data_IF_724931684657
#
_entry.id   IF_724931684657
#
_cell.length_a   1.000
_cell.length_b   1.000
_cell.length_c   1.000
_cell.angle_alpha   90.00
_cell.angle_beta   90.00
_cell.angle_gamma   90.00
#
_symmetry.space_group_name_H-M   'P 1'
#
loop_
_entity.id
_entity.type
_entity.pdbx_description
1 polymer ?
#
# COMPACT_ATOMS: atom_id res chain seq x y z
N UNK A 1 45.30 13.49 -20.13
CA UNK A 1 45.31 12.88 -21.76
C UNK A 1 45.42 11.80 -21.30
N UNK A 2 44.39 11.03 -22.29
CA UNK A 2 44.02 9.47 -22.35
C UNK A 2 42.45 8.84 -23.27
N UNK A 3 42.53 9.07 -24.69
CA UNK A 3 41.12 9.21 -25.13
C UNK A 3 40.27 8.20 -25.30
N UNK A 4 38.99 8.78 -25.71
CA UNK A 4 38.35 7.86 -25.48
C UNK A 4 38.23 6.93 -27.06
N UNK A 5 37.31 5.67 -26.74
CA UNK A 5 37.56 4.81 -27.72
C UNK A 5 35.89 4.34 -28.34
N UNK A 6 34.90 5.25 -28.91
CA UNK A 6 33.74 4.80 -29.40
C UNK A 6 33.58 3.79 -29.88
N UNK A 7 33.15 2.63 -29.70
CA UNK A 7 32.81 1.21 -30.80
C UNK A 7 31.22 1.29 -31.41
N UNK A 8 30.76 1.77 -32.45
CA UNK A 8 30.03 1.61 -33.08
C UNK A 8 29.88 0.34 -33.60
N UNK A 9 28.50 -0.35 -33.26
CA UNK A 9 28.59 -1.89 -33.98
C UNK A 9 26.67 -1.94 -34.70
N UNK A 10 26.58 -1.35 -35.48
CA UNK A 10 26.16 -1.67 -36.53
C UNK A 10 25.35 -3.26 -36.91
N UNK A 11 24.33 -3.60 -36.81
CA UNK A 11 24.06 -4.96 -37.27
C UNK A 11 22.65 -5.12 -37.80
N UNK A 12 22.64 -4.82 -39.42
CA UNK A 12 21.73 -5.09 -39.80
C UNK A 12 21.55 -6.77 -40.68
N UNK A 13 20.00 -7.13 -39.87
CA UNK A 13 20.02 -8.77 -40.59
C UNK A 13 18.48 -9.27 -40.29
N UNK A 14 17.61 -8.94 -41.53
CA UNK A 14 16.65 -8.86 -41.83
C UNK A 14 16.35 -10.92 -41.80
N UNK A 15 14.94 -11.26 -41.31
CA UNK A 15 14.64 -12.43 -41.81
C UNK A 15 13.13 -12.86 -41.27
N UNK A 16 11.83 -12.34 -42.08
CA UNK A 16 10.80 -13.03 -42.02
C UNK A 16 10.91 -14.08 -41.55
N UNK A 17 10.11 -14.97 -40.18
CA UNK A 17 9.42 -16.17 -40.09
C UNK A 17 7.95 -15.96 -39.61
N UNK A 18 7.43 -16.22 -40.36
CA UNK A 18 6.01 -16.48 -40.09
C UNK A 18 5.10 -17.89 -39.49
N UNK A 19 5.36 -17.92 -38.01
CA UNK A 19 4.94 -19.27 -37.87
C UNK A 19 3.60 -18.89 -37.18
N UNK A 20 2.49 -19.51 -37.67
CA UNK A 20 1.27 -20.22 -37.15
C UNK A 20 1.67 -21.15 -35.93
N UNK A 21 1.35 -20.30 -34.28
CA UNK A 21 0.94 -20.96 -33.97
C UNK A 21 -0.07 -20.54 -33.23
N UNK A 22 -1.16 -22.03 -32.98
CA UNK A 22 -2.61 -22.40 -32.46
C UNK A 22 -2.42 -21.86 -31.66
N UNK A 23 -3.86 -20.80 -30.78
CA UNK A 23 -4.08 -20.53 -29.40
C UNK A 23 -4.49 -21.85 -28.76
N UNK A 24 -4.01 -21.99 -27.79
CA UNK A 24 -4.49 -22.97 -26.80
C UNK A 24 -5.17 -22.07 -25.26
N UNK A 25 -6.14 -22.01 -25.48
CA UNK A 25 -6.72 -21.44 -24.12
C UNK A 25 -6.21 -21.50 -23.07
N UNK A 26 -5.24 -20.61 -22.58
CA UNK A 26 -4.42 -21.28 -21.01
C UNK A 26 -5.32 -20.14 -20.20
N UNK A 27 -5.37 -21.33 -19.07
CA UNK A 27 -6.63 -20.17 -17.73
C UNK A 27 -5.80 -19.12 -17.03
N UNK A 28 -5.99 -17.80 -17.52
CA UNK A 28 -5.95 -16.77 -16.47
C UNK A 28 -6.51 -17.16 -15.41
N UNK A 29 -5.98 -17.55 -14.53
CA UNK A 29 -6.46 -17.16 -13.07
C UNK A 29 -6.76 -15.41 -12.91
N UNK A 30 -7.79 -15.15 -12.89
CA UNK A 30 -8.03 -13.82 -12.48
C UNK A 30 -7.77 -13.77 -11.19
N UNK A 31 -7.05 -12.94 -10.78
CA UNK A 31 -7.63 -12.29 -9.88
C UNK A 31 -7.95 -11.35 -9.43
N UNK A 32 -9.14 -11.38 -7.99
CA UNK A 32 -10.52 -11.23 -7.74
C UNK A 32 -10.06 -9.74 -7.22
N UNK A 33 -9.86 -9.09 -8.21
CA UNK A 33 -9.71 -7.29 -7.37
C UNK A 33 -11.34 -7.23 -7.30
N UNK A 34 -11.39 -6.48 -5.56
CA UNK A 34 -12.65 -6.52 -5.39
C UNK A 34 -12.01 -4.75 -4.62
N UNK A 35 -13.02 -4.05 -5.63
CA UNK A 35 -12.82 -1.93 -5.03
C UNK A 35 -13.82 -2.47 -4.01
N UNK A 36 -13.97 -1.56 -3.26
CA UNK A 36 -14.82 -1.23 -2.14
C UNK A 36 -15.45 0.33 -3.14
N UNK A 37 -16.79 0.37 -2.25
CA UNK A 37 -17.22 1.80 -2.28
C UNK A 37 -17.60 2.06 -1.34
N UNK A 38 -17.04 3.89 -1.11
CA UNK A 38 -17.36 4.44 -0.26
C UNK A 38 -18.74 4.97 0.34
N UNK A 39 -18.65 4.21 1.23
CA UNK A 39 -20.12 4.64 2.52
C UNK A 39 -19.45 5.51 3.85
N UNK A 40 -20.56 6.12 4.13
CA UNK A 40 -20.34 7.12 5.60
C UNK A 40 -20.27 5.32 6.91
N UNK A 41 -20.78 4.78 6.99
CA UNK A 41 -20.91 3.78 7.81
C UNK A 41 -20.32 2.33 7.45
N UNK A 42 -19.91 1.47 8.19
CA UNK A 42 -19.02 0.08 8.37
C UNK A 42 -19.25 -0.37 7.22
N UNK A 43 -18.13 -0.57 6.27
CA UNK A 43 -18.19 -1.06 5.05
C UNK A 43 -17.54 -2.35 4.93
N UNK A 44 -18.46 -3.96 4.31
CA UNK A 44 -17.95 -4.94 4.50
C UNK A 44 -17.33 -5.08 3.18
N UNK A 45 -15.93 -5.25 3.17
CA UNK A 45 -15.14 -6.00 1.92
C UNK A 45 -14.77 -7.59 2.13
N UNK A 46 -15.17 -8.41 1.28
CA UNK A 46 -15.22 -9.63 1.63
C UNK A 46 -15.18 -10.50 2.98
N UNK A 47 -16.46 -9.68 3.72
CA UNK A 47 -16.64 -10.15 5.29
C UNK A 47 -15.45 -9.18 5.87
N UNK A 48 -14.70 -8.68 5.41
CA UNK A 48 -13.73 -7.63 6.56
C UNK A 48 -14.38 -6.48 6.96
N UNK A 49 -14.70 -5.78 7.89
CA UNK A 49 -15.47 -4.85 8.51
C UNK A 49 -14.37 -3.19 7.82
N UNK A 50 -14.46 -2.42 7.41
CA UNK A 50 -13.63 -1.52 7.09
C UNK A 50 -14.24 -0.17 7.34
N UNK A 51 -13.69 0.67 8.52
CA UNK A 51 -14.22 1.85 9.66
C UNK A 51 -13.57 2.80 8.56
N UNK A 52 -13.55 4.23 9.09
CA UNK A 52 -13.47 5.50 8.68
C UNK A 52 -12.84 5.91 6.92
N UNK A 53 -14.01 5.94 6.50
CA UNK A 53 -14.23 5.96 5.17
C UNK A 53 -12.66 5.41 3.92
N UNK A 54 -12.23 4.48 4.54
CA UNK A 54 -10.61 4.28 3.99
C UNK A 54 -11.49 3.32 2.65
N UNK A 55 -10.61 3.78 1.55
CA UNK A 55 -10.82 3.05 0.33
C UNK A 55 -9.82 1.82 -0.23
N UNK A 56 -9.83 0.88 -0.12
CA UNK A 56 -9.32 -0.17 -0.09
C UNK A 56 -9.18 -0.78 -1.54
N UNK A 57 -8.19 -1.77 -2.37
CA UNK A 57 -8.08 -2.55 -3.03
C UNK A 57 -6.94 -3.15 -2.35
N UNK A 58 -7.48 -4.82 -2.73
CA UNK A 58 -6.69 -5.58 -1.77
C UNK A 58 -6.59 -6.50 -2.90
N UNK A 59 -5.20 -7.49 -2.84
CA UNK A 59 -5.40 -8.39 -3.73
C UNK A 59 -3.98 -9.63 -3.05
N UNK A 60 -4.54 -10.96 -2.83
CA UNK A 60 -3.77 -11.69 -2.62
C UNK A 60 -4.02 -12.55 -1.04
N UNK A 61 -4.73 -11.16 -0.36
CA UNK A 61 -4.76 -11.33 1.18
C UNK A 61 -6.47 -11.18 1.90
N UNK A 62 -6.83 -11.87 3.13
CA UNK A 62 -7.89 -11.71 3.34
C UNK A 62 -7.88 -10.56 4.73
N UNK A 63 -8.23 -9.48 4.75
CA UNK A 63 -8.45 -8.83 5.60
C UNK A 63 -9.70 -9.45 6.45
N UNK A 64 -9.39 -8.87 7.68
CA UNK A 64 -10.71 -9.07 8.78
C UNK A 64 -10.80 -7.46 9.42
N UNK A 65 -9.97 -6.52 9.29
CA UNK A 65 -10.44 -5.41 9.28
C UNK A 65 -9.55 -4.17 9.22
N UNK A 66 -10.07 -2.73 8.70
CA UNK A 66 -9.14 -1.85 8.67
C UNK A 66 -9.82 -0.42 9.21
N UNK A 67 -8.94 0.46 10.10
CA UNK A 67 -9.63 1.68 10.93
C UNK A 67 -8.51 2.24 11.01
N UNK A 68 -9.14 3.39 11.75
CA UNK A 68 -8.21 4.64 12.07
C UNK A 68 -8.42 4.64 13.82
N UNK A 69 -6.88 5.01 14.54
CA UNK A 69 -7.25 4.77 15.86
C UNK A 69 -5.67 6.48 16.01
N UNK A 70 -6.88 6.57 17.30
CA UNK A 70 -5.13 8.15 18.03
C UNK A 70 -4.68 7.21 18.94
N UNK A 71 -2.94 7.98 19.25
CA UNK A 71 -1.81 7.39 19.86
C UNK A 71 -2.71 6.24 20.82
N UNK A 72 -3.55 6.28 21.56
CA UNK A 72 -4.06 5.72 23.09
C UNK A 72 -3.91 4.46 22.04
N UNK A 73 -4.73 4.11 21.29
CA UNK A 73 -5.22 2.92 20.43
C UNK A 73 -6.48 2.80 20.13
N UNK A 74 -7.13 4.04 20.90
CA UNK A 74 -8.28 4.41 20.78
C UNK A 74 -9.10 4.62 19.12
N UNK A 75 -10.20 3.82 19.00
CA UNK A 75 -10.52 4.25 17.70
C UNK A 75 -11.37 5.46 17.42
N UNK A 76 -10.86 5.97 16.11
CA UNK A 76 -11.67 7.34 15.82
C UNK A 76 -12.95 7.24 15.41
N UNK A 77 -14.05 8.07 15.78
CA UNK A 77 -15.28 8.30 15.18
C UNK A 77 -15.20 9.08 14.09
N UNK A 78 -14.52 10.20 14.20
CA UNK A 78 -14.52 11.15 13.41
C UNK A 78 -12.64 11.38 12.44
N UNK A 79 -12.41 11.54 11.43
CA UNK A 79 -11.20 11.40 10.87
C UNK A 79 -10.36 13.04 11.26
N UNK A 80 -10.11 13.11 12.43
CA UNK A 80 -9.83 14.58 13.16
C UNK A 80 -8.47 13.82 14.08
N UNK A 81 -7.50 15.21 13.31
CA UNK A 81 -6.42 15.22 14.44
C UNK A 81 -5.52 16.68 14.96
N UNK A 82 -5.01 16.67 16.22
CA UNK A 82 -4.48 17.84 16.29
C UNK A 82 -3.18 18.23 15.43
N UNK A 83 -2.60 19.34 15.03
CA UNK A 83 -0.90 19.39 14.65
C UNK A 83 0.23 18.85 15.46
N UNK A 84 0.39 18.13 15.19
CA UNK A 84 1.39 17.36 16.06
C UNK A 84 0.90 16.09 16.98
N UNK A 85 -0.40 15.65 16.42
CA UNK A 85 -0.82 14.12 17.47
C UNK A 85 -1.03 13.20 15.31
N UNK A 86 -0.84 12.19 16.26
CA UNK A 86 -1.11 11.01 15.36
C UNK A 86 -2.19 10.29 14.82
N UNK A 87 -2.31 10.11 13.70
CA UNK A 87 -3.44 9.31 13.38
C UNK A 87 -2.81 7.76 13.12
N UNK A 88 -3.05 6.66 13.22
CA UNK A 88 -2.83 5.24 13.25
C UNK A 88 -4.01 4.40 12.41
N UNK A 89 -3.27 4.16 11.40
CA UNK A 89 -4.30 3.48 10.61
C UNK A 89 -3.68 1.61 10.71
N UNK A 90 -4.88 0.92 11.82
CA UNK A 90 -4.51 -0.25 11.68
C UNK A 90 -5.65 -1.28 10.19
N UNK A 91 -4.51 -1.84 10.24
CA UNK A 91 -4.87 -3.01 9.20
C UNK A 91 -4.57 -4.15 9.64
N UNK A 92 -5.63 -5.26 9.88
CA UNK A 92 -5.44 -6.41 10.63
C UNK A 92 -5.68 -7.46 9.70
N UNK A 93 -5.59 -8.69 9.51
CA UNK A 93 -5.23 -9.62 8.31
C UNK A 93 -5.66 -11.05 9.21
N UNK A 94 -6.09 -11.76 8.11
CA UNK A 94 -6.75 -12.89 8.81
C UNK A 94 -5.80 -13.85 8.07
N UNK A 95 -5.30 -13.81 6.64
CA UNK A 95 -4.26 -14.66 5.93
C UNK A 95 -3.79 -13.41 5.23
N UNK A 96 -2.75 -13.85 4.44
CA UNK A 96 -2.37 -13.66 3.24
C UNK A 96 -0.74 -13.43 2.51
N UNK A 97 0.08 -13.05 4.02
CA UNK A 97 1.32 -12.77 3.79
C UNK A 97 2.32 -14.24 3.84
N UNK A 98 3.08 -14.61 2.55
CA UNK A 98 3.98 -15.82 2.89
C UNK A 98 4.55 -15.77 3.72
N UNK A 99 4.98 -16.87 4.10
CA UNK A 99 5.62 -17.22 5.43
C UNK A 99 6.86 -17.76 5.53
N UNK A 100 8.40 -17.58 5.31
CA UNK A 100 10.07 -18.20 5.44
C UNK A 100 10.03 -18.47 7.12
N UNK A 101 10.44 -19.54 7.47
CA UNK A 101 10.88 -20.03 8.96
C UNK A 101 9.85 -19.20 9.71
N UNK A 102 8.53 -19.31 9.69
CA UNK A 102 7.72 -18.23 10.68
C UNK A 102 8.17 -16.61 10.52
N UNK A 103 9.08 -16.19 9.78
CA UNK A 103 8.71 -15.16 9.31
C UNK A 103 7.96 -14.51 7.84
N UNK A 104 7.59 -13.34 8.02
CA UNK A 104 7.34 -12.61 6.60
C UNK A 104 7.95 -11.44 6.11
N UNK A 105 8.09 -11.16 5.15
CA UNK A 105 9.05 -9.93 4.17
C UNK A 105 7.82 -8.75 3.11
N UNK A 106 7.42 -8.06 4.29
CA UNK A 106 6.41 -7.33 4.38
C UNK A 106 7.12 -5.91 3.95
N UNK A 107 7.17 -5.13 2.55
CA UNK A 107 6.95 -3.77 3.18
C UNK A 107 5.59 -2.89 2.96
N UNK A 108 6.36 -1.54 3.20
CA UNK A 108 5.01 -0.50 3.33
C UNK A 108 5.46 0.75 3.32
N UNK A 109 4.07 1.68 1.76
CA UNK A 109 4.73 2.88 1.75
C UNK A 109 3.51 3.88 2.27
N UNK A 110 4.03 4.90 2.23
CA UNK A 110 3.12 5.74 2.88
C UNK A 110 3.19 7.74 2.48
N UNK A 111 2.11 8.29 1.94
CA UNK A 111 2.50 9.76 1.30
C UNK A 111 0.81 10.25 1.99
N UNK A 112 1.51 11.68 2.32
CA UNK A 112 0.32 12.26 2.43
C UNK A 112 0.47 13.56 1.90
N UNK A 113 -0.59 14.13 1.27
CA UNK A 113 -0.79 14.80 0.32
C UNK A 113 -2.19 15.79 0.50
N UNK A 114 -1.72 17.35 0.22
CA UNK A 114 -2.65 17.83 0.67
C UNK A 114 -3.90 18.08 -0.52
N UNK A 115 -4.80 18.43 -0.71
CA UNK A 115 -6.03 18.69 -1.71
C UNK A 115 -5.71 19.32 -3.02
N UNK A 116 -5.00 20.05 -3.02
CA UNK A 116 -3.93 20.21 -4.33
C UNK A 116 -3.28 19.26 -4.64
N UNK A 117 -3.02 18.31 -4.41
CA UNK A 117 -2.11 16.99 -4.55
C UNK A 117 -0.36 17.32 -4.23
N UNK A 118 0.01 18.22 -3.55
CA UNK A 118 1.03 18.32 -3.24
C UNK A 118 1.48 17.30 -2.46
N UNK A 119 2.55 16.20 -2.18
CA UNK A 119 3.14 15.17 -1.58
C UNK A 119 3.87 16.54 -0.03
N UNK A 120 3.36 16.45 0.87
CA UNK A 120 3.70 17.23 2.66
C UNK A 120 4.91 15.74 3.06
N UNK A 121 4.27 14.52 3.09
CA UNK A 121 4.94 13.39 3.85
C UNK A 121 5.28 12.54 2.72
N UNK A 122 6.17 11.72 2.21
CA UNK A 122 6.23 10.63 1.49
C UNK A 122 7.41 9.43 2.15
N UNK A 123 6.99 8.26 2.95
CA UNK A 123 8.04 7.27 2.80
C UNK A 123 7.36 5.86 1.99
N UNK A 124 8.72 5.47 1.48
CA UNK A 124 9.06 4.20 0.12
C UNK A 124 8.62 2.90 0.68
N UNK A 125 9.39 2.79 2.18
CA UNK A 125 9.56 1.45 2.55
C UNK A 125 9.63 1.69 3.83
N UNK A 126 9.12 1.61 4.42
CA UNK A 126 8.91 1.61 5.97
C UNK A 126 9.57 0.67 7.16
N UNK A 127 9.21 -0.86 6.01
CA UNK A 127 9.88 -1.80 6.89
C UNK A 127 11.42 -2.40 5.85
N UNK A 128 12.17 -1.52 5.42
CA UNK A 128 13.00 -1.27 4.69
C UNK A 128 14.49 -2.32 5.30
N UNK A 129 14.41 -2.06 6.49
CA UNK A 129 15.20 -1.91 7.35
C UNK A 129 15.29 -3.90 7.85
N UNK A 130 13.92 -4.72 7.66
CA UNK A 130 13.93 -5.74 7.81
C UNK A 130 13.95 -6.48 6.44
N UNK A 131 14.10 -6.06 5.40
CA UNK A 131 14.23 -6.87 4.08
C UNK A 131 14.95 -7.83 4.14
N UNK A 132 16.03 -8.41 5.11
CA UNK A 132 16.48 -9.61 4.63
C UNK A 132 16.17 -10.64 6.18
N UNK A 133 15.76 -9.94 7.00
CA UNK A 133 16.15 -10.56 8.70
C UNK A 133 14.00 -11.12 8.64
N UNK A 134 13.48 -10.18 8.03
CA UNK A 134 11.42 -11.02 8.25
C UNK A 134 11.04 -10.12 9.29
N UNK A 135 9.96 -9.55 9.12
CA UNK A 135 9.27 -9.80 10.58
C UNK A 135 8.73 -10.95 11.08
N UNK A 136 8.40 -11.20 12.44
CA UNK A 136 7.60 -12.17 12.87
C UNK A 136 6.07 -12.55 12.21
N UNK A 137 5.82 -13.14 11.60
CA UNK A 137 4.79 -13.74 11.02
C UNK A 137 3.42 -13.31 11.99
N UNK A 138 3.47 -13.57 13.10
CA UNK A 138 2.34 -13.58 14.12
C UNK A 138 2.33 -12.05 13.94
N UNK A 139 3.08 -10.99 14.03
CA UNK A 139 3.70 -9.55 14.47
C UNK A 139 2.57 -8.85 12.91
N UNK A 140 2.76 -9.55 12.10
CA UNK A 140 2.30 -8.84 10.58
C UNK A 140 0.71 -9.46 10.25
N UNK A 141 0.02 -10.18 11.66
CA UNK A 141 -0.87 -10.09 11.10
C UNK A 141 -1.57 -8.55 11.57
N UNK A 142 -1.59 -7.99 12.19
CA UNK A 142 -1.56 -6.03 12.46
C UNK A 142 -0.71 -5.34 12.15
N UNK A 143 -0.75 -4.64 11.39
CA UNK A 143 -0.01 -3.58 10.54
C UNK A 143 -0.51 -2.30 11.08
N UNK A 144 0.30 -1.42 11.25
CA UNK A 144 -0.14 -0.02 11.64
C UNK A 144 0.82 1.02 11.19
N UNK A 145 0.22 1.74 10.37
CA UNK A 145 0.75 2.63 9.59
C UNK A 145 0.40 3.86 10.28
N UNK A 146 1.57 5.32 10.40
CA UNK A 146 1.10 6.60 11.24
C UNK A 146 1.82 7.63 10.62
N UNK A 147 -0.04 8.11 10.27
CA UNK A 147 0.35 9.79 9.86
C UNK A 147 0.57 10.40 10.73
N UNK A 148 1.16 11.87 10.57
CA UNK A 148 1.78 12.77 11.22
C UNK A 148 1.90 14.01 10.76
N UNK A 149 1.19 15.46 10.71
CA UNK A 149 1.42 16.56 10.74
C UNK A 149 1.82 17.82 11.35
N UNK A 150 2.77 17.86 11.32
CA UNK A 150 3.96 18.83 12.66
C UNK A 150 3.40 20.23 12.48
N UNK A 151 2.97 20.90 10.93
CA UNK A 151 2.85 22.42 10.99
C UNK A 151 2.33 22.32 8.97
N UNK A 152 1.32 22.99 9.02
CA UNK A 152 -0.16 22.79 8.21
C UNK A 152 0.20 25.02 8.06
N UNK A 153 0.11 25.10 6.76
CA UNK A 153 -0.38 26.39 5.82
C UNK A 153 -1.49 26.63 6.52
N UNK A 154 -1.61 28.14 6.64
CA UNK A 154 -2.70 28.77 6.87
C UNK A 154 -4.31 27.98 6.21
N UNK A 155 -5.09 27.69 6.84
CA UNK A 155 -5.90 27.74 5.87
C UNK A 155 -6.20 26.06 5.20
N UNK A 156 -5.12 25.26 5.52
CA UNK A 156 -4.51 24.24 5.04
C UNK A 156 -4.87 22.94 6.22
N UNK A 157 -6.18 22.69 6.06
CA UNK A 157 -6.57 21.60 7.09
C UNK A 157 -7.02 20.26 6.76
N UNK A 158 -7.06 19.99 5.58
CA UNK A 158 -7.70 18.46 4.64
C UNK A 158 -6.45 18.25 3.81
N UNK A 159 -6.33 16.25 4.79
CA UNK A 159 -5.23 15.77 3.73
C UNK A 159 -5.46 14.22 3.36
N UNK A 160 -5.20 13.77 2.73
CA UNK A 160 -5.15 12.61 1.95
C UNK A 160 -4.21 11.63 2.00
N UNK A 161 -4.30 10.58 3.05
CA UNK A 161 -3.53 9.84 3.03
C UNK A 161 -3.40 8.43 2.02
N UNK A 162 -2.23 8.75 1.58
CA UNK A 162 -2.46 6.82 0.34
C UNK A 162 -1.11 6.18 0.83
N UNK A 163 -1.65 4.79 0.92
CA UNK A 163 -0.93 4.05 1.57
C UNK A 163 -0.79 2.56 1.00
N UNK A 164 -0.02 1.93 0.72
CA UNK A 164 0.53 0.33 0.42
C UNK A 164 1.37 -0.43 1.24
N UNK A 165 0.99 -1.69 1.66
CA UNK A 165 1.68 -3.02 2.36
C UNK A 165 1.74 -3.51 1.25
N UNK A 166 2.49 -4.47 1.14
CA UNK A 166 2.36 -5.57 0.22
C UNK A 166 3.84 -7.00 0.82
N UNK A 167 3.76 -7.64 0.07
CA UNK A 167 4.48 -8.99 0.32
C UNK A 167 5.70 -8.91 -0.45
N UNK A 168 6.79 -8.99 0.20
CA UNK A 168 7.93 -9.03 -1.05
C UNK A 168 8.51 -10.56 -1.59
N UNK A 169 7.71 -11.29 -1.18
CA UNK A 169 7.66 -13.11 -1.62
C UNK A 169 6.83 -13.14 -2.36
N UNK A 170 5.44 -12.65 -3.09
CA UNK A 170 4.60 -12.88 -3.67
C UNK A 170 3.85 -11.38 -4.14
N UNK A 171 2.52 -12.05 -4.93
CA UNK A 171 2.21 -10.60 -5.47
C UNK A 171 0.78 -10.03 -4.20
N UNK A 172 1.28 -10.42 -3.18
CA UNK A 172 -0.12 -10.33 -2.60
C UNK A 172 0.23 -8.08 -1.26
N UNK A 173 -1.05 -7.79 -1.42
CA UNK A 173 -1.05 -6.42 -1.20
C UNK A 173 -1.89 -5.62 -0.77
N UNK A 174 -2.09 -4.62 -0.20
CA UNK A 174 -3.26 -4.11 0.51
C UNK A 174 -2.70 -2.73 -0.08
N UNK A 175 -3.71 -1.96 -0.53
CA UNK A 175 -3.17 -0.59 -0.98
C UNK A 175 -4.66 0.00 -1.05
N UNK A 176 -4.42 1.70 -0.49
CA UNK A 176 -5.63 2.46 -0.39
C UNK A 176 -5.31 4.11 -0.07
N UNK A 177 -6.53 4.56 0.62
CA UNK A 177 -6.36 5.93 1.31
C UNK A 177 -7.50 6.20 2.13
N UNK A 178 -7.35 6.99 2.89
CA UNK A 178 -8.46 7.82 3.82
C UNK A 178 -7.92 9.30 3.66
N UNK A 179 -9.22 9.95 4.33
CA UNK A 179 -8.64 12.00 4.45
C UNK A 179 -9.07 11.70 5.79
N UNK A 180 -8.22 12.96 6.37
CA UNK A 180 -8.11 13.36 7.50
C UNK A 180 -8.32 15.15 7.42
N UNK A 181 -8.42 15.28 9.22
CA UNK A 181 -8.74 16.87 9.14
C UNK A 181 -8.44 17.31 10.32
N UNK A 182 -7.22 18.44 10.16
CA UNK A 182 -6.97 18.95 11.55
C UNK A 182 -7.75 19.83 12.09
N UNK A 183 -7.94 19.85 13.43
CA UNK A 183 -9.10 20.60 14.45
C UNK A 183 -8.52 21.71 14.48
#
# INVERSE_FOLDING_TARGET
>A
MKKSNIINMIILGSLLAICNFSCSPGDKKEGVKTKTVSSKDNTTLNGAIIKNDIDLDVTGVKLKEAYLTDADSKPLTENKAGVGEKIYLVIKMDTGWVKENGKSFIGASERILTPAGRVVVSADDIFKDQETTGLDAFDTKEISLSALITQADPGLNNFEVQFRVWDKRSNAEVKGKYKFNLK
#
